data_IF_192767045488
#
_entry.id   IF_192767045488
#
_cell.length_a   1.000
_cell.length_b   1.000
_cell.length_c   1.000
_cell.angle_alpha   90.00
_cell.angle_beta   90.00
_cell.angle_gamma   90.00
#
_symmetry.space_group_name_H-M   'P 1'
#
loop_
_entity.id
_entity.type
_entity.pdbx_description
1 polymer ?
#
# COMPACT_ATOMS: atom_id res chain seq x y z
N UNK A 1 -12.70 -4.58 17.22
CA UNK A 1 -13.99 -4.42 16.76
C UNK A 1 -15.02 -3.44 16.80
N UNK A 2 -15.42 -2.88 18.40
CA UNK A 2 -16.21 -1.97 18.62
C UNK A 2 -15.77 -0.59 18.80
N UNK A 3 -14.90 -0.37 18.17
CA UNK A 3 -14.02 1.08 18.05
C UNK A 3 -14.34 1.37 16.28
N UNK A 4 -14.09 0.08 15.54
CA UNK A 4 -14.29 0.26 13.79
C UNK A 4 -16.24 0.56 13.60
N UNK A 5 -16.58 -0.56 14.04
CA UNK A 5 -18.05 -0.45 14.36
C UNK A 5 -18.51 1.10 14.53
N UNK A 6 -18.44 1.56 16.03
CA UNK A 6 -18.86 3.05 15.64
C UNK A 6 -18.49 4.05 14.74
N UNK A 7 -16.61 3.96 14.83
CA UNK A 7 -16.56 4.69 13.61
C UNK A 7 -16.38 4.72 12.15
N UNK A 8 -17.26 3.30 11.84
CA UNK A 8 -17.42 2.98 10.10
C UNK A 8 -16.30 3.17 9.53
N UNK A 9 -15.30 2.31 9.86
CA UNK A 9 -13.79 2.28 9.52
C UNK A 9 -13.98 0.89 8.84
N UNK A 10 -12.47 0.48 8.07
CA UNK A 10 -11.92 -0.55 7.90
C UNK A 10 -11.06 -1.12 8.66
N UNK A 11 -10.74 -2.30 9.16
CA UNK A 11 -9.36 -2.65 9.38
C UNK A 11 -8.18 -1.73 8.91
N UNK A 12 -7.14 -1.29 9.81
CA UNK A 12 -6.38 -0.44 9.64
C UNK A 12 -4.68 -0.50 10.78
N UNK A 13 -3.65 -0.30 10.14
CA UNK A 13 -2.49 -0.70 10.97
C UNK A 13 -2.01 0.57 10.63
N UNK A 14 -0.96 1.25 11.69
CA UNK A 14 -0.04 2.04 11.74
C UNK A 14 1.49 1.41 11.77
N UNK A 15 2.29 1.17 10.78
CA UNK A 15 3.96 0.82 10.53
C UNK A 15 4.66 2.27 11.18
N UNK A 16 5.34 1.92 12.30
CA UNK A 16 6.33 3.64 12.34
C UNK A 16 7.49 2.68 11.62
N UNK A 17 7.78 3.64 10.28
CA UNK A 17 9.58 3.46 9.81
C UNK A 17 10.60 4.12 10.59
N UNK A 18 12.22 3.74 10.09
CA UNK A 18 12.91 4.36 10.81
C UNK A 18 12.49 5.82 10.27
N UNK A 19 13.56 6.32 11.43
CA UNK A 19 13.49 8.12 11.82
C UNK A 19 14.13 8.44 10.48
N UNK A 20 13.02 9.32 10.38
CA UNK A 20 14.55 10.50 8.96
C UNK A 20 15.30 10.98 9.42
N UNK A 21 16.60 10.21 9.28
CA UNK A 21 17.50 11.24 9.53
C UNK A 21 17.90 12.95 9.23
N UNK A 22 17.52 12.97 7.57
CA UNK A 22 17.37 14.07 7.42
C UNK A 22 16.37 14.14 6.17
N UNK A 23 15.80 15.61 5.36
CA UNK A 23 14.68 15.32 5.02
C UNK A 23 14.67 15.07 3.84
N UNK A 24 14.12 14.16 2.83
CA UNK A 24 14.39 13.35 1.70
C UNK A 24 14.58 14.53 0.88
N UNK A 25 15.54 14.27 0.00
CA UNK A 25 15.60 15.09 -1.17
C UNK A 25 15.84 14.58 -2.59
N UNK A 26 14.98 15.49 -3.67
CA UNK A 26 15.28 14.36 -4.65
C UNK A 26 16.19 13.75 -5.59
N UNK A 27 16.99 13.96 -4.96
CA UNK A 27 18.53 12.97 -5.16
C UNK A 27 18.60 11.76 -4.39
N UNK A 28 18.23 12.14 -3.32
CA UNK A 28 17.86 10.87 -2.55
C UNK A 28 16.92 9.93 -3.40
N UNK A 29 15.97 10.48 -3.11
CA UNK A 29 14.72 9.46 -4.21
C UNK A 29 15.24 8.46 -5.51
N UNK A 30 16.15 9.71 -6.12
CA UNK A 30 16.54 8.99 -7.09
C UNK A 30 17.51 8.33 -7.05
N UNK A 31 18.59 8.75 -6.18
CA UNK A 31 19.45 7.67 -5.72
C UNK A 31 18.61 6.04 -5.45
N UNK A 32 17.89 6.00 -5.00
CA UNK A 32 17.30 5.08 -4.10
C UNK A 32 16.44 4.59 -5.36
N UNK A 33 16.00 5.07 -6.56
CA UNK A 33 15.24 4.49 -7.46
C UNK A 33 15.94 3.71 -8.43
N UNK A 34 17.59 4.17 -8.90
CA UNK A 34 18.69 4.11 -9.95
C UNK A 34 19.21 2.56 -8.82
N UNK A 35 19.19 2.51 -7.57
CA UNK A 35 20.10 1.18 -7.14
C UNK A 35 19.13 0.46 -7.15
N UNK A 36 17.51 0.03 -7.26
CA UNK A 36 16.67 -0.58 -6.90
C UNK A 36 16.67 -0.94 -8.58
N UNK A 37 17.03 -0.03 -9.62
CA UNK A 37 16.68 -0.50 -10.77
C UNK A 37 18.34 -1.29 -11.14
N UNK A 38 19.61 -1.10 -10.52
CA UNK A 38 20.62 -1.80 -10.76
C UNK A 38 20.52 -3.29 -10.11
N UNK A 39 19.67 -3.76 -8.97
CA UNK A 39 19.32 -4.93 -8.28
C UNK A 39 18.39 -5.40 -8.77
N UNK A 40 17.39 -4.71 -9.40
CA UNK A 40 16.53 -5.15 -10.26
C UNK A 40 16.48 -5.72 -12.07
N UNK A 41 17.42 -5.35 -12.52
CA UNK A 41 17.89 -4.97 -14.14
C UNK A 41 16.92 -4.32 -14.64
N UNK A 42 16.29 -3.62 -14.39
CA UNK A 42 14.99 -2.71 -14.96
C UNK A 42 15.70 -1.43 -14.38
N UNK A 43 15.54 -0.43 -15.43
CA UNK A 43 15.89 0.91 -15.57
C UNK A 43 14.65 1.59 -15.41
N UNK A 44 14.76 2.91 -14.34
CA UNK A 44 13.47 3.41 -14.38
C UNK A 44 13.18 4.53 -15.65
N UNK A 45 12.18 4.93 -15.82
CA UNK A 45 12.06 5.64 -16.90
C UNK A 45 12.30 6.80 -16.50
N UNK A 46 12.93 8.16 -17.37
CA UNK A 46 13.59 8.90 -17.46
C UNK A 46 14.98 9.20 -16.42
N UNK A 47 15.79 7.65 -16.76
CA UNK A 47 16.98 7.50 -15.47
C UNK A 47 17.95 8.71 -15.58
N UNK A 48 17.93 9.59 -16.98
CA UNK A 48 18.66 10.67 -17.21
C UNK A 48 18.71 12.11 -15.94
N UNK A 49 16.97 12.09 -15.86
CA UNK A 49 16.50 13.05 -14.93
C UNK A 49 16.65 12.62 -13.07
N UNK A 50 17.22 11.23 -12.62
CA UNK A 50 17.62 10.67 -12.02
C UNK A 50 18.97 10.94 -11.49
N UNK A 51 19.74 10.77 -12.69
CA UNK A 51 21.06 10.81 -12.62
C UNK A 51 21.70 12.19 -12.39
N UNK A 52 20.94 13.14 -13.25
CA UNK A 52 20.61 14.71 -12.58
C UNK A 52 20.64 15.11 -11.55
N UNK A 53 19.44 14.68 -10.85
CA UNK A 53 19.17 15.06 -9.39
C UNK A 53 20.12 14.31 -8.00
N UNK A 54 20.51 13.44 -8.44
CA UNK A 54 21.47 12.84 -7.53
C UNK A 54 22.93 14.08 -7.65
N UNK A 55 23.39 14.30 -8.66
CA UNK A 55 24.75 14.72 -8.99
C UNK A 55 24.12 16.47 -8.60
N UNK A 56 22.89 16.65 -8.60
CA UNK A 56 22.73 18.04 -8.39
C UNK A 56 23.07 18.33 -6.60
N UNK A 57 22.29 17.34 -6.48
CA UNK A 57 22.14 17.15 -4.72
C UNK A 57 22.91 16.05 -4.07
N UNK A 58 24.22 16.35 -4.36
CA UNK A 58 25.22 14.63 -4.05
C UNK A 58 25.52 15.27 -2.51
N UNK A 59 25.76 16.64 -2.28
CA UNK A 59 26.03 17.12 -0.64
C UNK A 59 25.12 16.18 0.08
N UNK A 60 23.72 16.85 -0.59
CA UNK A 60 22.65 16.41 0.44
C UNK A 60 23.07 14.26 0.44
N UNK A 61 22.73 13.80 -1.04
CA UNK A 61 22.89 12.64 -0.57
C UNK A 61 24.15 11.88 -0.24
N UNK A 62 25.51 12.61 0.03
CA UNK A 62 26.38 11.84 0.80
C UNK A 62 26.33 12.35 2.25
N UNK A 63 25.55 13.16 2.77
CA UNK A 63 25.22 13.67 4.10
C UNK A 63 24.07 12.52 5.04
N UNK A 64 23.03 12.52 4.04
CA UNK A 64 22.33 11.45 4.34
C UNK A 64 23.43 9.86 4.83
N UNK A 65 23.77 9.65 3.48
CA UNK A 65 24.31 7.95 3.60
C UNK A 65 25.36 8.29 4.76
N UNK A 66 26.36 9.25 5.28
CA UNK A 66 26.64 9.44 6.10
C UNK A 66 26.10 9.18 7.82
N UNK A 67 24.93 10.63 7.69
CA UNK A 67 23.99 10.32 9.12
C UNK A 67 23.65 8.67 9.13
N UNK A 68 22.99 7.82 7.98
CA UNK A 68 22.71 6.30 8.60
C UNK A 68 24.14 5.97 8.78
N UNK A 69 24.78 5.80 8.46
CA UNK A 69 26.43 4.49 8.29
C UNK A 69 26.73 5.04 10.06
N UNK A 70 26.64 6.59 10.75
CA UNK A 70 26.80 6.87 11.82
C UNK A 70 25.85 7.01 12.71
N UNK A 71 24.52 6.29 12.85
CA UNK A 71 23.73 6.55 13.67
C UNK A 71 23.14 7.77 14.49
N UNK A 72 23.18 8.87 13.34
CA UNK A 72 22.90 10.36 13.64
C UNK A 72 22.07 10.53 13.87
N UNK A 73 21.53 12.04 14.65
CA UNK A 73 20.00 12.14 15.59
C UNK A 73 18.95 12.03 14.53
N UNK A 74 18.56 11.44 15.45
CA UNK A 74 17.37 11.21 14.42
C UNK A 74 16.04 12.67 14.58
N UNK A 75 15.95 12.98 13.05
CA UNK A 75 14.85 14.16 12.96
C UNK A 75 13.56 14.05 12.56
N UNK A 76 12.75 12.74 12.65
CA UNK A 76 11.64 12.63 12.43
C UNK A 76 10.99 11.05 11.85
N UNK A 77 10.02 10.53 11.97
CA UNK A 77 9.63 9.67 12.19
C UNK A 77 8.61 9.05 10.78
N UNK A 78 8.38 8.26 10.16
CA UNK A 78 7.58 8.21 8.72
C UNK A 78 6.73 6.99 9.20
N UNK A 79 5.14 7.45 9.20
CA UNK A 79 4.35 6.53 9.32
C UNK A 79 3.26 5.91 7.94
N UNK A 80 3.46 4.46 7.64
CA UNK A 80 2.48 4.14 7.07
C UNK A 80 1.32 3.70 7.42
N UNK A 81 0.61 4.42 7.06
CA UNK A 81 -0.85 3.41 7.27
C UNK A 81 -1.46 2.56 6.85
N UNK A 82 -1.91 1.31 6.75
CA UNK A 82 -2.45 0.33 5.54
C UNK A 82 -3.72 -0.23 6.09
N UNK A 83 -4.49 -0.35 5.27
CA UNK A 83 -5.99 -0.78 5.59
C UNK A 83 -6.46 -1.85 4.37
N UNK A 84 -7.18 -2.61 5.21
CA UNK A 84 -7.51 -3.64 3.86
C UNK A 84 -8.46 -2.79 2.72
N UNK A 85 -8.74 -3.46 1.48
CA UNK A 85 -10.17 -2.43 0.52
C UNK A 85 -11.05 -3.30 0.56
N UNK A 86 -12.50 -2.35 1.10
CA UNK A 86 -13.78 -3.38 0.69
C UNK A 86 -14.30 -4.02 -0.53
N UNK A 87 -14.31 -4.86 -0.28
CA UNK A 87 -15.07 -5.58 -1.35
C UNK A 87 -16.14 -4.77 -1.86
N UNK A 88 -15.79 -4.66 -3.58
CA UNK A 88 -16.57 -4.03 -4.62
C UNK A 88 -16.85 -4.91 -5.56
N UNK A 89 -17.95 -4.73 -6.13
CA UNK A 89 -17.97 -5.33 -7.55
C UNK A 89 -17.06 -4.75 -8.48
N UNK A 90 -16.97 -3.75 -8.83
CA UNK A 90 -15.95 -2.78 -10.07
C UNK A 90 -14.57 -3.36 -9.55
N UNK A 91 -14.20 -3.44 -8.15
CA UNK A 91 -12.50 -4.10 -8.34
C UNK A 91 -12.99 -5.26 -9.04
N UNK A 92 -12.59 -5.85 -10.02
CA UNK A 92 -12.44 -7.28 -10.84
C UNK A 92 -11.50 -7.30 -11.72
N UNK A 93 -11.01 -8.72 -11.57
CA UNK A 93 -10.49 -9.23 -12.87
C UNK A 93 -11.10 -9.98 -13.88
N UNK A 94 -10.91 -8.97 -15.44
CA UNK A 94 -11.57 -9.69 -16.69
C UNK A 94 -10.85 -10.18 -17.49
N UNK A 95 -11.26 -11.09 -18.16
CA UNK A 95 -10.23 -11.53 -19.49
C UNK A 95 -10.35 -10.57 -20.64
N UNK A 96 -9.48 -10.69 -21.25
CA UNK A 96 -9.71 -9.56 -22.83
C UNK A 96 -9.54 -10.31 -23.87
N UNK A 97 -9.54 -9.70 -24.81
CA UNK A 97 -9.53 -10.27 -26.05
C UNK A 97 -8.05 -10.64 -26.73
N UNK A 98 -7.13 -9.99 -26.13
CA UNK A 98 -5.90 -9.77 -26.22
C UNK A 98 -5.33 -11.22 -25.74
N UNK A 99 -4.22 -11.65 -26.39
CA UNK A 99 -3.89 -12.56 -26.17
C UNK A 99 -1.98 -12.78 -25.51
N UNK A 100 -1.57 -13.64 -25.00
CA UNK A 100 -0.33 -13.76 -24.67
C UNK A 100 0.53 -14.61 -25.50
N UNK A 101 1.48 -14.85 -25.29
CA UNK A 101 2.32 -15.50 -25.83
C UNK A 101 1.84 -17.14 -26.31
N UNK A 102 1.30 -17.54 -24.89
CA UNK A 102 0.89 -19.00 -25.36
C UNK A 102 -0.75 -18.87 -25.93
N UNK A 103 -1.30 -18.08 -26.36
CA UNK A 103 -2.51 -18.02 -27.04
C UNK A 103 -3.48 -17.66 -26.29
N UNK A 104 -3.34 -17.40 -24.66
CA UNK A 104 -4.40 -17.39 -23.80
C UNK A 104 -4.77 -15.81 -23.96
N UNK A 105 -5.67 -15.64 -23.66
CA UNK A 105 -6.84 -14.60 -23.56
C UNK A 105 -5.69 -13.74 -21.67
N UNK A 106 -5.34 -12.54 -22.19
CA UNK A 106 -5.05 -11.36 -21.36
C UNK A 106 -5.58 -11.27 -19.73
N UNK A 107 -5.05 -10.96 -18.81
CA UNK A 107 -6.16 -10.26 -17.62
C UNK A 107 -5.88 -8.76 -17.62
N UNK A 108 -7.40 -8.29 -17.59
CA UNK A 108 -7.28 -6.99 -16.79
C UNK A 108 -7.96 -6.47 -15.81
N UNK A 109 -7.10 -5.84 -14.67
CA UNK A 109 -7.36 -5.60 -13.17
C UNK A 109 -7.94 -4.14 -13.77
N UNK A 110 -9.39 -3.96 -13.10
CA UNK A 110 -9.85 -2.93 -12.82
C UNK A 110 -10.27 -2.52 -11.29
N UNK A 111 -9.37 -1.67 -10.70
CA UNK A 111 -9.16 -1.48 -9.14
C UNK A 111 -9.02 0.13 -9.40
N UNK A 112 -9.53 0.74 -7.89
CA UNK A 112 -9.98 1.64 -7.68
C UNK A 112 -10.27 1.72 -6.37
N UNK A 113 -9.02 2.86 -5.00
CA UNK A 113 -9.58 2.94 -3.78
C UNK A 113 -11.33 3.59 -3.43
N UNK A 114 -11.70 3.44 -2.40
CA UNK A 114 -13.31 4.12 -2.63
C UNK A 114 -12.92 5.16 -1.67
N UNK A 115 -14.13 5.87 -1.16
CA UNK A 115 -14.02 6.79 -0.34
C UNK A 115 -13.80 6.12 1.19
N UNK A 116 -14.66 4.80 1.65
CA UNK A 116 -14.42 4.15 2.31
C UNK A 116 -12.66 3.84 3.27
N UNK A 117 -12.16 3.90 2.56
CA UNK A 117 -10.69 3.28 2.49
C UNK A 117 -9.57 4.96 3.00
N UNK A 118 -10.45 5.95 1.86
CA UNK A 118 -9.72 7.03 2.45
C UNK A 118 -10.29 7.63 3.60
N UNK A 119 -11.31 7.60 4.18
CA UNK A 119 -12.06 7.90 5.65
C UNK A 119 -11.52 7.11 6.33
N UNK A 120 -10.96 5.89 6.14
CA UNK A 120 -10.70 4.68 7.30
C UNK A 120 -9.02 5.75 7.72
N UNK A 121 -8.56 5.85 6.57
CA UNK A 121 -6.71 6.35 6.93
C UNK A 121 -6.92 7.64 7.87
N UNK A 122 -7.67 8.56 7.00
CA UNK A 122 -7.69 9.84 7.66
C UNK A 122 -8.05 9.81 9.16
N UNK A 123 -9.31 8.94 9.10
CA UNK A 123 -9.54 8.73 11.28
C UNK A 123 -8.41 8.01 11.82
N UNK A 124 -8.08 7.27 11.27
CA UNK A 124 -6.55 6.39 11.81
C UNK A 124 -5.29 7.52 12.09
N UNK A 125 -5.23 8.07 11.26
CA UNK A 125 -4.36 9.04 11.81
C UNK A 125 -4.85 10.22 12.44
N UNK A 126 -5.99 10.43 12.38
CA UNK A 126 -6.68 11.83 13.69
C UNK A 126 -6.52 11.22 14.71
N UNK A 127 -6.68 9.77 15.10
CA UNK A 127 -6.87 9.09 16.04
C UNK A 127 -5.17 9.11 16.91
N UNK A 128 -4.34 9.14 15.96
CA UNK A 128 -2.71 9.07 16.24
C UNK A 128 -2.17 10.14 16.51
N UNK A 129 -2.63 10.89 15.90
CA UNK A 129 -2.62 12.77 16.09
C UNK A 129 -2.87 13.07 17.81
N UNK A 130 -4.46 12.58 18.05
CA UNK A 130 -4.93 13.14 19.40
C UNK A 130 -3.84 12.28 20.28
N UNK A 131 -3.62 11.05 20.01
CA UNK A 131 -2.58 10.32 21.04
C UNK A 131 -1.27 10.88 21.29
N UNK A 132 -0.98 11.55 20.24
CA UNK A 132 0.13 12.60 20.32
C UNK A 132 0.06 13.63 21.02
N UNK A 133 -0.20 14.04 20.66
CA UNK A 133 -1.11 15.48 21.56
C UNK A 133 -1.38 14.97 23.24
N UNK A 134 -2.18 14.59 23.09
CA UNK A 134 -2.05 13.06 24.99
C UNK A 134 -0.79 13.59 25.78
N UNK A 135 0.00 12.67 24.63
CA UNK A 135 1.37 12.31 25.35
C UNK A 135 2.07 13.43 25.10
N UNK A 136 2.01 14.81 24.91
CA UNK A 136 2.47 15.69 24.89
C UNK A 136 3.95 15.92 23.68
N UNK A 137 3.63 14.72 22.90
CA UNK A 137 5.00 14.50 21.90
C UNK A 137 5.09 15.58 20.75
N UNK A 138 4.27 17.12 21.25
CA UNK A 138 4.74 18.32 19.94
C UNK A 138 3.33 18.22 19.42
N UNK A 139 2.34 18.96 19.35
CA UNK A 139 1.77 19.20 17.91
C UNK A 139 2.04 19.68 16.75
N UNK A 140 2.84 19.86 16.51
CA UNK A 140 3.59 21.06 15.77
C UNK A 140 3.45 20.56 14.05
N UNK A 141 3.41 19.11 13.75
CA UNK A 141 3.48 19.21 12.24
C UNK A 141 2.67 17.94 11.92
N UNK A 142 1.31 17.73 12.45
CA UNK A 142 0.65 16.74 12.19
C UNK A 142 -0.52 17.39 11.16
N UNK A 143 -0.63 18.07 11.53
CA UNK A 143 -1.48 19.20 10.11
C UNK A 143 -0.98 19.15 8.92
N UNK A 144 0.25 19.13 8.94
CA UNK A 144 0.31 19.55 7.38
C UNK A 144 0.71 18.75 6.58
N UNK A 145 1.18 17.22 7.36
CA UNK A 145 1.10 15.89 6.57
C UNK A 145 -0.48 15.43 6.24
N UNK A 146 -1.37 15.90 7.04
CA UNK A 146 -2.56 15.51 6.79
C UNK A 146 -3.30 15.93 6.03
N UNK A 147 -3.18 17.63 5.70
CA UNK A 147 -3.27 18.41 4.45
C UNK A 147 -2.72 17.81 2.87
N UNK A 148 -1.59 17.15 2.92
CA UNK A 148 -0.97 16.52 1.88
C UNK A 148 -1.39 15.66 1.53
N UNK A 149 -1.68 14.14 2.70
CA UNK A 149 -2.31 13.16 2.23
C UNK A 149 -3.92 13.03 1.89
N UNK A 150 -4.73 14.29 1.84
CA UNK A 150 -6.12 14.40 1.61
C UNK A 150 -5.72 15.49 0.12
N UNK A 151 -4.58 16.00 -0.22
CA UNK A 151 -4.89 16.45 -1.17
C UNK A 151 -4.59 15.96 -2.25
N UNK A 152 -3.47 14.61 -2.29
CA UNK A 152 -2.62 13.91 -2.91
C UNK A 152 -2.84 12.36 -2.90
N UNK A 153 -4.35 12.03 -2.34
CA UNK A 153 -4.54 10.35 -1.86
C UNK A 153 -4.41 9.47 -3.16
N UNK A 154 -4.52 9.69 -4.72
CA UNK A 154 -4.11 8.50 -5.50
C UNK A 154 -2.47 8.64 -5.64
N UNK A 155 -1.71 9.79 -5.49
CA UNK A 155 -0.09 9.75 -5.70
C UNK A 155 0.55 9.27 -4.41
N UNK A 156 -0.41 9.36 -3.21
CA UNK A 156 0.66 8.18 -1.90
C UNK A 156 0.04 7.06 -1.35
N UNK A 157 -0.65 6.51 -2.60
CA UNK A 157 -0.95 4.91 -2.51
C UNK A 157 0.14 4.26 -2.85
N UNK A 158 0.69 3.24 -1.98
CA UNK A 158 1.30 1.90 -2.15
C UNK A 158 0.80 1.00 -2.30
N UNK A 159 1.30 -0.20 -3.40
CA UNK A 159 0.92 -1.45 -3.62
C UNK A 159 1.70 -2.12 -2.51
N UNK A 160 1.00 -3.14 -2.32
CA UNK A 160 1.97 -4.23 -1.32
C UNK A 160 1.56 -5.72 -1.89
N UNK A 161 2.41 -6.99 -1.94
CA UNK A 161 2.01 -7.57 -2.13
C UNK A 161 0.72 -8.90 -1.86
N UNK A 162 0.19 -8.40 -1.57
CA UNK A 162 -0.83 -9.22 -0.29
C UNK A 162 -2.49 -9.24 -1.48
N UNK A 163 -2.16 -9.62 -2.45
CA UNK A 163 -3.44 -9.50 -3.24
C UNK A 163 -4.48 -10.59 -2.67
N UNK A 164 -6.00 -10.71 -2.38
CA UNK A 164 -6.85 -11.41 -2.84
C UNK A 164 -8.10 -10.74 -2.88
N UNK A 165 -9.25 -11.82 -2.84
CA UNK A 165 -10.88 -11.59 -3.12
C UNK A 165 -11.29 -11.80 -4.09
N UNK A 166 -10.16 -11.93 -5.11
CA UNK A 166 -10.62 -12.28 -7.09
C UNK A 166 -11.70 -13.51 -7.22
N UNK A 167 -11.37 -14.44 -6.25
CA UNK A 167 -11.84 -15.70 -6.06
C UNK A 167 -13.06 -15.98 -4.67
N UNK A 168 -13.06 -15.04 -4.19
CA UNK A 168 -13.48 -14.63 -2.89
C UNK A 168 -14.78 -15.99 -2.48
N UNK A 169 -14.94 -16.46 -1.00
CA UNK A 169 -16.17 -17.51 -1.32
C UNK A 169 -17.12 -16.45 -0.28
N UNK A 170 -18.09 -16.97 -0.65
CA UNK A 170 -19.57 -16.69 -0.38
C UNK A 170 -20.71 -18.46 -0.62
N UNK A 171 -21.75 -17.97 0.37
CA UNK A 171 -23.01 -19.18 0.14
C UNK A 171 -23.57 -19.29 -1.37
N UNK A 172 -23.43 -18.05 -1.92
CA UNK A 172 -24.13 -17.93 -3.28
C UNK A 172 -22.84 -17.73 -4.34
N UNK A 173 -23.08 -18.60 -5.69
CA UNK A 173 -22.60 -18.41 -6.37
C UNK A 173 -22.79 -16.72 -7.21
N UNK A 174 -23.80 -15.97 -6.73
CA UNK A 174 -23.82 -14.59 -7.24
C UNK A 174 -22.62 -13.22 -6.83
N UNK A 175 -22.49 -13.74 -5.28
CA UNK A 175 -21.66 -13.22 -4.78
C UNK A 175 -20.43 -13.59 -4.49
N UNK A 176 -19.78 -14.82 -4.86
CA UNK A 176 -18.42 -15.59 -4.97
C UNK A 176 -18.46 -16.44 -5.63
N UNK A 177 -17.17 -16.94 -5.77
CA UNK A 177 -16.97 -18.15 -6.52
C UNK A 177 -16.46 -19.22 -6.38
N UNK A 178 -16.27 -19.40 -5.20
CA UNK A 178 -16.19 -20.66 -4.26
C UNK A 178 -17.25 -20.61 -3.16
N UNK A 179 -17.30 -22.03 -2.93
CA UNK A 179 -18.11 -22.08 -1.59
C UNK A 179 -17.11 -21.78 -0.41
N UNK A 180 -17.89 -22.71 0.89
CA UNK A 180 -17.51 -22.16 2.58
C UNK A 180 -16.00 -23.72 2.51
N UNK A 181 -16.03 -24.58 1.74
CA UNK A 181 -15.13 -25.16 1.41
C UNK A 181 -13.53 -25.04 0.32
N UNK A 182 -13.88 -23.82 -0.46
CA UNK A 182 -13.17 -23.56 -1.45
C UNK A 182 -13.32 -23.78 -2.43
N UNK A 183 -14.71 -24.77 -2.85
CA UNK A 183 -14.91 -25.48 -4.03
C UNK A 183 -15.61 -24.53 -5.00
N UNK A 184 -15.31 -24.45 -5.93
CA UNK A 184 -16.20 -23.48 -7.15
C UNK A 184 -17.47 -23.63 -7.18
N UNK A 185 -18.29 -22.97 -7.26
CA UNK A 185 -19.52 -23.12 -7.63
C UNK A 185 -20.16 -23.54 -9.20
N UNK A 186 -20.77 -25.02 -8.78
CA UNK A 186 -20.79 -25.56 -10.29
C UNK A 186 -20.17 -26.93 -10.86
N UNK A 187 -18.72 -26.63 -10.40
CA UNK A 187 -17.94 -27.38 -10.50
C UNK A 187 -17.15 -28.34 -9.36
N UNK A 188 -17.66 -29.68 -9.37
CA UNK A 188 -17.95 -30.53 -8.57
C UNK A 188 -16.19 -30.92 -7.77
N UNK A 189 -15.46 -31.05 -8.62
CA UNK A 189 -14.17 -31.26 -8.51
C UNK A 189 -12.83 -30.57 -8.83
N UNK A 190 -13.44 -28.86 -8.69
CA UNK A 190 -12.39 -27.67 -8.65
C UNK A 190 -12.47 -26.84 -7.33
N UNK A 191 -11.19 -27.04 -6.76
CA UNK A 191 -11.40 -26.00 -5.26
C UNK A 191 -9.67 -25.14 -6.24
N UNK A 192 -9.77 -24.13 -4.86
CA UNK A 192 -9.03 -22.84 -5.08
C UNK A 192 -8.07 -22.97 -3.57
N UNK A 193 -6.69 -23.22 -3.58
CA UNK A 193 -6.58 -22.82 -2.41
C UNK A 193 -5.14 -21.59 -2.75
N UNK A 194 -6.06 -20.58 -2.36
CA UNK A 194 -5.44 -19.18 -2.52
C UNK A 194 -5.75 -18.17 -1.63
N UNK A 195 -4.97 -17.19 -1.30
CA UNK A 195 -5.40 -15.79 -0.54
C UNK A 195 -6.65 -14.94 -1.68
N UNK A 196 -6.70 -15.68 -2.27
CA UNK A 196 -7.91 -15.02 -3.81
C UNK A 196 -9.19 -15.39 -3.00
N UNK A 197 -9.43 -16.30 -2.60
CA UNK A 197 -10.96 -17.16 -1.96
C UNK A 197 -11.49 -16.30 -0.20
N UNK A 198 -10.08 -15.27 0.09
CA UNK A 198 -10.82 -14.47 1.25
C UNK A 198 -12.01 -13.12 0.75
N UNK A 199 -12.41 -13.08 1.43
CA UNK A 199 -13.51 -12.44 1.36
C UNK A 199 -13.30 -10.99 2.21
N UNK A 200 -12.69 -10.90 3.09
CA UNK A 200 -12.05 -9.86 3.90
C UNK A 200 -10.65 -10.78 4.62
N UNK A 201 -9.79 -9.48 4.87
CA UNK A 201 -7.75 -9.77 5.24
C UNK A 201 -8.07 -9.05 6.64
N UNK A 202 -8.44 -7.80 6.76
CA UNK A 202 -7.87 -6.90 8.13
C UNK A 202 -6.59 -6.00 7.78
N UNK A 203 -6.08 -6.11 8.43
CA UNK A 203 -4.84 -4.96 7.90
C UNK A 203 -3.09 -5.97 8.35
N UNK A 204 -3.36 -7.28 8.47
CA UNK A 204 -2.35 -8.73 8.69
C UNK A 204 -2.22 -9.22 7.03
N UNK A 205 -0.79 -9.85 6.70
CA UNK A 205 -0.49 -10.13 5.21
C UNK A 205 -1.40 -11.68 5.51
N UNK A 206 -2.20 -11.60 4.60
CA UNK A 206 -3.11 -13.28 4.45
C UNK A 206 -2.28 -14.22 3.72
N UNK A 207 -1.15 -14.08 3.24
CA UNK A 207 -0.52 -14.58 2.40
C UNK A 207 -0.10 -16.56 3.40
N UNK A 208 0.28 -16.15 4.04
CA UNK A 208 0.71 -17.10 5.14
C UNK A 208 -0.14 -18.01 5.86
N UNK A 209 -1.56 -17.37 5.91
CA UNK A 209 -2.98 -18.40 6.51
C UNK A 209 -3.47 -19.16 5.42
#
# INVERSE_FOLDING_TARGET
PRAQERLQILNSSIAVHDALRVEPTDGWDSLMKLSRAVSGFEWPENSGTHVFNVLRNLGSVIREEYLRATDGPIRGFSFTARTETAPRPSNRITLIRDRDALGLNRVRLDWAPSTLERVTVEKTMMLLAAEFGRLAVGPGRVKEVFAALTQRWSENLGWYGHHMGTTRMSESPKSGVVDVNCRVHGIANLYIASSSVFPTCGFANPTLT
#
